data_IF_143674144027
#
_entry.id   IF_143674144027
#
_cell.length_a   1.000
_cell.length_b   1.000
_cell.length_c   1.000
_cell.angle_alpha   90.00
_cell.angle_beta   90.00
_cell.angle_gamma   90.00
#
_symmetry.space_group_name_H-M   'P 1'
#
loop_
_entity.id
_entity.type
_entity.pdbx_description
1 polymer ?
#
# COMPACT_ATOMS: atom_id res chain seq x y z
N UNK A 1 53.19 9.85 25.09
CA UNK A 1 51.80 9.76 25.62
C UNK A 1 50.79 10.27 24.23
N UNK A 2 50.21 8.66 24.41
CA UNK A 2 49.79 8.77 22.88
C UNK A 2 47.70 8.12 23.86
N UNK A 3 46.84 9.21 23.77
CA UNK A 3 45.79 9.41 24.27
C UNK A 3 45.00 9.07 23.16
N UNK A 4 44.44 7.18 23.44
CA UNK A 4 43.30 6.63 22.24
C UNK A 4 42.15 7.11 22.97
N UNK A 5 41.06 7.91 22.00
CA UNK A 5 40.17 8.31 22.25
C UNK A 5 38.87 7.10 21.67
N UNK A 6 38.40 6.36 22.07
CA UNK A 6 37.10 5.55 21.77
C UNK A 6 35.85 6.46 21.84
N UNK A 7 36.03 6.69 20.46
CA UNK A 7 34.91 7.24 20.03
C UNK A 7 34.16 6.17 20.42
N UNK A 8 32.87 6.39 21.17
CA UNK A 8 31.54 5.73 21.51
C UNK A 8 30.93 5.99 20.32
N UNK A 9 30.45 5.40 19.31
CA UNK A 9 29.51 5.11 18.33
C UNK A 9 28.30 5.22 18.68
N UNK A 10 27.22 6.11 19.53
CA UNK A 10 26.11 6.08 19.48
C UNK A 10 24.95 5.58 18.32
N UNK A 11 24.96 4.15 17.78
CA UNK A 11 24.01 3.30 16.94
C UNK A 11 22.66 3.98 17.47
N UNK A 12 22.49 4.97 16.77
CA UNK A 12 20.66 5.37 16.79
C UNK A 12 19.98 3.95 15.89
N UNK A 13 20.26 2.74 16.35
CA UNK A 13 19.34 1.97 15.21
C UNK A 13 17.92 2.08 15.81
N UNK A 14 17.26 3.04 14.62
CA UNK A 14 15.70 3.21 14.33
C UNK A 14 15.37 1.90 13.45
N UNK A 15 15.43 0.78 13.96
CA UNK A 15 14.48 0.14 13.05
C UNK A 15 13.35 1.05 12.58
N UNK A 16 13.66 1.30 11.38
CA UNK A 16 12.22 1.16 10.51
C UNK A 16 12.08 0.34 9.62
N UNK A 17 11.42 -0.78 9.54
CA UNK A 17 10.34 -1.47 9.17
C UNK A 17 9.63 -1.24 8.60
N UNK A 18 10.23 -0.67 7.22
CA UNK A 18 9.39 -0.02 6.17
C UNK A 18 8.39 -1.11 5.43
N UNK A 19 6.61 -1.57 5.88
CA UNK A 19 6.19 -2.48 5.04
C UNK A 19 5.17 -1.80 4.46
N UNK A 20 5.30 -2.23 3.07
CA UNK A 20 4.67 -2.09 1.93
C UNK A 20 3.64 -2.89 1.69
N UNK A 21 2.69 -2.36 2.37
CA UNK A 21 1.43 -4.31 2.35
C UNK A 21 0.63 -3.18 0.26
N UNK A 22 0.75 -4.16 -0.62
CA UNK A 22 -0.04 -4.40 -1.75
C UNK A 22 -0.92 -4.96 -1.95
N UNK A 23 -2.23 -4.14 -1.88
CA UNK A 23 -3.31 -4.91 -2.12
C UNK A 23 -4.00 -4.19 -3.44
N UNK A 24 -3.92 -5.53 -4.45
CA UNK A 24 -4.75 -5.64 -6.11
C UNK A 24 -6.48 -5.51 -5.56
N UNK A 25 -7.27 -4.67 -5.80
CA UNK A 25 -8.37 -4.55 -5.62
C UNK A 25 -8.53 -5.11 -7.78
N UNK A 26 -9.56 -5.85 -7.79
CA UNK A 26 -9.97 -6.11 -9.18
C UNK A 26 -10.64 -5.14 -9.50
N UNK A 27 -10.68 -4.99 -11.01
CA UNK A 27 -11.30 -3.37 -11.75
C UNK A 27 -12.20 -3.33 -10.81
N UNK A 28 -13.01 -1.74 -10.40
CA UNK A 28 -13.97 -1.40 -10.16
C UNK A 28 -14.08 -0.86 -11.23
N UNK A 29 -15.18 -1.30 -11.84
CA UNK A 29 -16.18 -0.63 -12.73
C UNK A 29 -16.39 0.40 -12.94
N UNK A 30 -15.45 1.50 -13.39
CA UNK A 30 -16.18 2.93 -13.55
C UNK A 30 -16.38 3.00 -14.86
N UNK A 31 -18.02 1.96 -15.77
CA UNK A 31 -17.85 2.72 -16.85
C UNK A 31 -19.64 3.09 -16.53
N UNK A 32 -19.88 4.38 -16.40
CA UNK A 32 -21.27 5.06 -16.53
C UNK A 32 -21.18 6.02 -17.45
N UNK A 33 -20.79 5.41 -18.66
CA UNK A 33 -21.07 6.05 -20.04
C UNK A 33 -21.30 5.22 -21.09
N UNK A 34 -22.20 5.42 -21.97
CA UNK A 34 -22.60 4.75 -23.31
C UNK A 34 -21.37 4.75 -24.17
N UNK A 35 -20.34 4.14 -24.13
CA UNK A 35 -19.39 3.98 -25.63
C UNK A 35 -18.45 2.87 -25.12
N UNK A 36 -17.99 2.54 -26.30
CA UNK A 36 -17.76 1.13 -26.47
C UNK A 36 -16.11 1.08 -25.93
N UNK A 37 -15.52 1.91 -24.90
CA UNK A 37 -14.23 2.03 -24.73
C UNK A 37 -13.78 1.24 -23.30
N UNK A 38 -12.41 0.54 -24.25
CA UNK A 38 -12.67 -0.88 -22.95
C UNK A 38 -11.48 -0.30 -22.14
N UNK A 39 -11.90 0.87 -21.33
CA UNK A 39 -10.69 1.47 -20.52
C UNK A 39 -10.76 0.54 -19.48
N UNK A 40 -9.78 0.18 -18.50
CA UNK A 40 -9.76 -0.34 -16.87
C UNK A 40 -8.64 0.37 -15.90
N UNK A 41 -9.68 0.32 -15.09
CA UNK A 41 -8.92 0.64 -14.04
C UNK A 41 -8.39 -0.30 -12.71
N UNK A 42 -6.75 -0.18 -12.82
CA UNK A 42 -6.56 -1.05 -12.03
C UNK A 42 -5.78 0.09 -10.60
N UNK A 43 -6.22 -0.48 -9.15
CA UNK A 43 -6.06 -0.07 -8.25
C UNK A 43 -4.84 -0.82 -7.52
N UNK A 44 -3.61 -0.35 -6.52
CA UNK A 44 -2.64 -0.43 -6.00
C UNK A 44 -2.43 0.30 -5.19
N UNK A 45 -2.46 -0.27 -3.32
CA UNK A 45 -2.82 0.57 -2.48
C UNK A 45 -1.54 -0.01 -1.76
N UNK A 46 -0.23 1.42 -1.72
CA UNK A 46 0.56 0.85 -0.68
C UNK A 46 0.77 1.49 0.61
N UNK A 47 0.67 0.70 1.80
CA UNK A 47 0.78 1.12 3.20
C UNK A 47 2.35 1.04 3.95
N UNK A 48 2.39 2.23 4.09
CA UNK A 48 3.41 2.53 5.05
C UNK A 48 3.30 2.39 6.48
N UNK A 49 3.80 1.37 7.24
CA UNK A 49 4.11 0.70 8.58
C UNK A 49 4.91 1.27 9.43
N UNK A 50 4.33 1.81 10.60
CA UNK A 50 5.81 1.80 11.54
C UNK A 50 5.76 0.65 12.21
N UNK A 51 7.58 -0.22 12.85
CA UNK A 51 7.09 -1.04 13.47
C UNK A 51 6.24 -1.68 14.68
N UNK A 52 5.49 -0.42 14.97
CA UNK A 52 4.41 -1.03 15.96
C UNK A 52 3.64 -1.60 15.06
N UNK A 53 3.21 -1.61 13.99
CA UNK A 53 2.31 -1.77 12.82
C UNK A 53 1.37 -0.65 12.51
N UNK A 54 1.42 0.89 13.02
CA UNK A 54 0.71 1.58 13.17
C UNK A 54 1.06 1.89 11.57
N UNK A 55 -0.38 2.43 10.75
CA UNK A 55 0.07 3.06 9.46
C UNK A 55 0.52 4.21 9.79
N UNK A 56 2.00 4.52 8.74
CA UNK A 56 2.06 5.91 8.46
C UNK A 56 1.61 7.15 7.48
N UNK A 57 1.41 6.11 6.33
CA UNK A 57 1.31 6.58 4.86
C UNK A 57 0.76 5.72 4.09
N UNK A 58 -0.74 5.62 3.07
CA UNK A 58 -1.29 5.08 2.61
C UNK A 58 -1.24 6.01 1.62
N UNK A 59 -0.64 5.12 -0.03
CA UNK A 59 -0.09 6.03 -0.92
C UNK A 59 -0.78 5.41 -1.68
N UNK A 60 -1.89 5.76 -2.67
CA UNK A 60 -3.03 4.62 -3.74
C UNK A 60 -2.41 5.00 -5.45
N UNK A 61 -1.74 4.30 -6.33
CA UNK A 61 -1.16 4.58 -7.46
C UNK A 61 -2.54 3.35 -8.36
N UNK A 62 -2.79 4.59 -9.25
CA UNK A 62 -3.64 4.09 -10.02
C UNK A 62 -3.54 4.05 -11.63
N UNK A 63 -3.98 2.85 -12.44
CA UNK A 63 -3.57 2.72 -13.49
C UNK A 63 -4.62 2.68 -14.69
N UNK A 64 -4.89 3.86 -15.20
CA UNK A 64 -6.01 3.52 -16.69
C UNK A 64 -5.29 3.11 -17.62
N UNK A 65 -5.68 1.95 -18.27
CA UNK A 65 -5.63 1.07 -18.92
C UNK A 65 -6.32 1.41 -20.14
N UNK A 66 -5.98 2.41 -20.72
CA UNK A 66 -6.64 2.93 -21.96
C UNK A 66 -6.60 2.23 -23.47
N UNK A 67 -5.42 1.70 -23.55
CA UNK A 67 -5.45 0.57 -25.11
C UNK A 67 -5.40 1.22 -26.15
N UNK A 68 -5.24 2.79 -26.61
CA UNK A 68 -6.14 3.33 -27.70
C UNK A 68 -6.88 3.36 -27.57
N UNK A 69 -8.17 3.13 -26.92
CA UNK A 69 -9.66 3.46 -27.01
C UNK A 69 -9.98 4.91 -26.56
N UNK A 70 -9.25 5.66 -25.97
CA UNK A 70 -9.86 7.13 -25.64
C UNK A 70 -8.78 8.22 -26.22
N UNK A 71 -9.12 8.75 -27.46
CA UNK A 71 -8.26 10.21 -27.02
C UNK A 71 -9.08 11.27 -26.76
N UNK A 72 -8.35 12.39 -26.35
CA UNK A 72 -9.07 14.04 -25.67
C UNK A 72 -9.27 13.43 -24.32
N UNK A 73 -10.63 13.68 -24.04
CA UNK A 73 -10.98 13.23 -22.27
C UNK A 73 -11.35 12.10 -21.92
N UNK A 74 -10.25 12.06 -20.79
CA UNK A 74 -10.70 10.31 -20.39
C UNK A 74 -11.27 10.99 -19.10
N UNK A 75 -12.12 10.51 -18.72
CA UNK A 75 -12.70 10.16 -17.27
C UNK A 75 -13.01 9.66 -16.59
N UNK A 76 -12.47 9.81 -14.80
CA UNK A 76 -12.03 9.30 -13.94
C UNK A 76 -12.71 9.65 -12.42
N UNK A 77 -12.95 9.00 -11.59
CA UNK A 77 -13.61 9.18 -10.27
C UNK A 77 -12.08 8.96 -9.35
N UNK A 78 -11.86 10.00 -8.51
CA UNK A 78 -11.07 9.57 -7.16
C UNK A 78 -11.52 11.03 -6.15
N UNK A 79 -11.21 10.10 -4.94
CA UNK A 79 -11.27 10.64 -3.66
C UNK A 79 -10.10 11.00 -3.17
N UNK A 80 -8.78 10.73 -3.70
CA UNK A 80 -7.62 11.09 -3.26
C UNK A 80 -7.33 12.45 -3.13
N UNK A 81 -6.10 12.50 -2.10
CA UNK A 81 -5.38 13.89 -2.18
C UNK A 81 -3.89 13.92 -3.44
N UNK A 82 -3.68 14.94 -2.84
CA UNK A 82 -2.29 15.41 -3.79
C UNK A 82 -1.90 14.50 -4.86
N UNK A 83 -2.64 14.44 -5.75
CA UNK A 83 -2.44 13.52 -6.56
C UNK A 83 -1.41 13.88 -7.97
N UNK A 84 -1.00 12.90 -8.50
CA UNK A 84 0.15 13.39 -9.59
C UNK A 84 0.45 12.06 -10.64
N UNK A 85 0.46 12.50 -11.57
CA UNK A 85 0.87 11.86 -12.67
C UNK A 85 2.42 11.23 -12.46
N UNK A 86 2.63 9.93 -12.38
CA UNK A 86 3.63 9.39 -12.47
C UNK A 86 4.42 8.52 -13.26
N UNK A 87 3.98 9.07 -14.56
CA UNK A 87 4.34 7.98 -15.46
C UNK A 87 4.40 9.11 -16.98
N UNK A 88 3.94 9.80 -16.93
CA UNK A 88 3.82 10.64 -18.53
C UNK A 88 3.74 12.10 -17.96
N UNK A 89 3.10 12.62 -18.77
CA UNK A 89 2.92 14.42 -18.89
C UNK A 89 1.60 15.28 -19.07
N UNK A 90 1.05 13.82 -19.06
CA UNK A 90 -0.99 14.17 -19.51
C UNK A 90 -1.10 15.14 -18.24
N UNK A 91 -2.21 16.17 -18.44
CA UNK A 91 -3.12 16.82 -17.15
C UNK A 91 -4.29 16.63 -16.90
N UNK A 92 -4.90 16.91 -16.06
CA UNK A 92 -5.92 16.89 -15.65
C UNK A 92 -6.77 17.65 -15.24
N UNK A 93 -8.25 18.11 -15.25
CA UNK A 93 -8.61 18.46 -14.40
C UNK A 93 -9.24 18.44 -13.28
N UNK A 94 -10.21 19.10 -12.04
CA UNK A 94 -11.07 17.92 -11.25
C UNK A 94 -11.89 19.09 -10.91
N UNK A 95 -13.37 18.19 -10.52
CA UNK A 95 -14.47 18.87 -10.46
C UNK A 95 -14.87 18.09 -9.19
N UNK A 96 -14.60 18.47 -7.60
CA UNK A 96 -15.00 17.27 -6.87
C UNK A 96 -14.24 16.22 -7.18
N UNK A 97 -14.99 15.12 -7.04
CA UNK A 97 -14.44 13.95 -7.06
C UNK A 97 -13.94 13.27 -8.52
N UNK A 98 -14.59 14.11 -9.64
CA UNK A 98 -14.34 13.71 -10.93
C UNK A 98 -13.23 14.70 -11.46
N UNK A 99 -12.50 13.31 -12.36
CA UNK A 99 -11.31 13.75 -12.68
C UNK A 99 -11.14 13.50 -14.27
N UNK A 100 -10.71 14.80 -14.57
CA UNK A 100 -11.26 14.50 -16.14
C UNK A 100 -9.47 14.78 -16.97
N UNK A 101 -8.77 13.89 -17.48
CA UNK A 101 -7.36 13.76 -18.00
C UNK A 101 -7.39 13.91 -19.70
N UNK A 102 -6.61 14.61 -20.01
CA UNK A 102 -6.41 15.00 -21.52
C UNK A 102 -5.46 13.82 -22.06
N UNK A 103 -5.51 13.29 -22.61
CA UNK A 103 -4.00 11.99 -23.34
C UNK A 103 -4.37 11.87 -24.90
N UNK A 104 -3.66 11.77 -25.41
CA UNK A 104 -3.71 11.42 -26.55
C UNK A 104 -3.56 9.51 -26.70
N UNK A 105 -4.61 9.22 -26.28
CA UNK A 105 -4.66 7.75 -26.28
C UNK A 105 -3.89 7.08 -25.55
N UNK A 106 -2.89 7.59 -24.42
CA UNK A 106 -2.13 6.90 -23.75
C UNK A 106 -2.35 6.19 -22.44
N UNK A 107 -1.98 5.16 -21.82
CA UNK A 107 -2.60 5.06 -20.54
C UNK A 107 -2.43 6.02 -19.47
N UNK A 108 -3.02 6.23 -18.14
CA UNK A 108 -2.78 7.22 -17.53
C UNK A 108 -2.37 6.47 -16.19
N UNK A 109 -1.51 7.17 -15.51
CA UNK A 109 -0.38 6.44 -13.99
C UNK A 109 -0.65 7.44 -13.19
N UNK A 110 -1.24 7.75 -12.41
CA UNK A 110 -1.52 8.22 -10.87
C UNK A 110 -1.39 8.05 -9.68
N UNK A 111 -1.05 8.85 -8.82
CA UNK A 111 -0.88 8.74 -7.64
C UNK A 111 -1.42 9.69 -7.03
N UNK A 112 -2.17 9.34 -5.39
CA UNK A 112 -2.45 9.98 -4.84
C UNK A 112 -2.60 9.82 -2.98
N UNK A 113 -2.69 9.93 -2.33
CA UNK A 113 -2.71 9.76 -0.71
C UNK A 113 -4.20 9.92 0.00
N UNK A 114 -4.30 8.80 0.66
CA UNK A 114 -5.44 8.79 1.67
C UNK A 114 -5.46 8.54 2.78
N UNK A 115 -6.90 9.22 3.99
CA UNK A 115 -7.05 9.13 4.95
C UNK A 115 -7.85 8.02 5.26
N UNK A 116 -8.44 7.45 4.20
CA UNK A 116 -9.63 6.47 4.41
C UNK A 116 -9.02 5.27 5.13
N UNK A 117 -10.09 4.35 5.90
CA UNK A 117 -9.78 3.04 6.85
C UNK A 117 -9.73 2.62 5.70
N UNK A 118 -8.52 1.24 5.71
CA UNK A 118 -7.82 0.54 5.17
C UNK A 118 -9.05 -0.89 5.14
N UNK A 119 -9.33 -1.23 4.17
CA UNK A 119 -10.58 -2.67 4.06
C UNK A 119 -9.66 -4.30 4.28
N UNK A 120 -8.44 -4.16 4.55
CA UNK A 120 -7.48 -5.12 5.52
C UNK A 120 -6.80 -4.11 6.45
N UNK A 121 -7.09 -4.79 7.71
CA UNK A 121 -6.06 -4.61 8.54
C UNK A 121 -4.65 -5.33 9.12
N UNK A 122 -3.62 -4.98 9.20
CA UNK A 122 -2.38 -5.56 9.29
C UNK A 122 -1.89 -5.52 11.06
N UNK A 123 -1.61 -6.83 11.36
CA UNK A 123 -1.03 -6.66 13.13
C UNK A 123 0.23 -7.40 13.12
N UNK A 124 1.42 -6.50 13.18
CA UNK A 124 2.62 -7.14 13.42
C UNK A 124 2.81 -8.01 14.70
N UNK A 125 3.15 -8.91 15.60
CA UNK A 125 4.02 -9.36 16.79
C UNK A 125 5.56 -9.92 16.54
N UNK A 126 6.40 -9.72 17.45
CA UNK A 126 7.40 -9.78 17.81
C UNK A 126 7.60 -10.80 18.68
N UNK A 127 8.94 -11.67 18.83
CA UNK A 127 8.57 -12.40 19.75
C UNK A 127 10.42 -13.13 19.81
N UNK A 128 11.44 -12.13 20.70
CA UNK A 128 12.31 -12.37 20.96
C UNK A 128 12.47 -13.92 21.85
N UNK A 129 13.47 -15.29 21.41
CA UNK A 129 14.06 -16.38 21.94
C UNK A 129 12.28 -17.03 22.43
N UNK A 130 11.30 -16.46 21.91
CA UNK A 130 9.42 -16.87 21.87
C UNK A 130 9.08 -16.65 22.85
N UNK A 131 9.58 -15.36 23.28
CA UNK A 131 8.65 -14.44 24.46
C UNK A 131 7.86 -13.25 23.75
N UNK A 132 6.80 -12.97 23.53
CA UNK A 132 6.18 -11.94 23.15
C UNK A 132 6.74 -10.26 23.32
N UNK A 133 7.77 -9.55 22.83
CA UNK A 133 7.85 -8.16 22.95
C UNK A 133 7.39 -7.02 22.29
N UNK A 134 7.15 -5.76 22.93
CA UNK A 134 6.93 -4.63 22.00
C UNK A 134 8.32 -3.87 21.35
N UNK A 135 8.04 -3.56 19.89
CA UNK A 135 9.34 -3.38 19.22
C UNK A 135 10.44 -2.36 19.87
N UNK A 136 9.77 -1.70 20.71
CA UNK A 136 10.61 -0.45 21.49
C UNK A 136 11.60 -1.45 22.64
N UNK A 137 11.14 -2.52 22.98
CA UNK A 137 11.70 -3.37 24.10
C UNK A 137 12.79 -4.38 23.61
N UNK A 138 12.46 -4.05 21.75
CA UNK A 138 14.17 -5.11 21.31
C UNK A 138 15.09 -4.08 21.28
N UNK A 139 15.10 -3.03 21.33
CA UNK A 139 16.42 -2.17 21.48
C UNK A 139 17.74 -2.36 22.08
N UNK A 140 19.06 -2.72 21.51
CA UNK A 140 19.77 -3.52 21.99
C UNK A 140 19.63 -4.72 22.69
N UNK A 141 18.57 -5.47 22.33
CA UNK A 141 19.16 -6.95 22.55
C UNK A 141 19.45 -7.92 21.57
N UNK A 142 20.06 -8.76 21.86
CA UNK A 142 20.46 -10.19 21.33
C UNK A 142 19.36 -11.50 21.14
N UNK A 143 19.31 -12.26 20.37
CA UNK A 143 18.74 -13.65 20.44
C UNK A 143 17.91 -13.74 18.75
N UNK A 144 17.22 -14.63 18.90
CA UNK A 144 16.40 -15.34 17.47
C UNK A 144 14.99 -14.39 17.96
N UNK A 145 14.79 -13.54 16.60
CA UNK A 145 13.80 -12.61 16.74
C UNK A 145 12.91 -13.56 15.58
N UNK A 146 11.49 -13.93 16.14
CA UNK A 146 10.48 -14.01 15.17
C UNK A 146 9.38 -12.99 15.20
N UNK A 147 9.10 -12.45 13.69
CA UNK A 147 8.37 -11.56 13.47
C UNK A 147 6.95 -11.96 12.61
N UNK A 148 5.59 -11.82 13.08
CA UNK A 148 4.36 -12.33 12.45
C UNK A 148 3.61 -11.27 12.07
N UNK A 149 3.22 -11.30 10.51
CA UNK A 149 2.37 -10.58 9.95
C UNK A 149 0.47 -11.01 9.88
N UNK A 150 -0.08 -10.66 10.80
CA UNK A 150 -1.61 -11.05 10.63
C UNK A 150 -2.40 -10.63 9.91
N UNK A 151 -2.96 -10.38 9.06
CA UNK A 151 -3.76 -9.94 8.12
C UNK A 151 -5.63 -10.17 8.40
N UNK A 152 -6.37 -9.18 8.57
CA UNK A 152 -7.34 -9.57 8.49
C UNK A 152 -8.46 -8.20 7.17
N UNK A 153 -8.93 -9.19 6.68
CA UNK A 153 -9.74 -8.78 5.79
C UNK A 153 -11.07 -8.71 6.61
N UNK A 154 -11.69 -6.81 6.22
CA UNK A 154 -12.90 -6.48 7.01
C UNK A 154 -13.58 -5.83 5.70
N UNK A 155 -13.48 -5.84 4.68
CA UNK A 155 -14.31 -5.60 3.33
C UNK A 155 -15.24 -7.34 3.24
N UNK A 156 -16.94 -6.90 3.01
CA UNK A 156 -17.87 -7.79 3.03
C UNK A 156 -18.59 -6.92 1.76
N UNK A 157 -19.06 -7.60 1.21
CA UNK A 157 -20.26 -7.14 0.35
C UNK A 157 -21.85 -7.67 0.28
N UNK A 158 -22.53 -7.56 0.19
CA UNK A 158 -23.79 -8.77 0.01
C UNK A 158 -23.95 -8.96 -1.21
N UNK A 159 -23.81 -10.13 -2.05
CA UNK A 159 -24.47 -10.46 -3.55
C UNK A 159 -25.48 -11.45 -3.23
N UNK A 160 -26.19 -10.95 -4.46
CA UNK A 160 -27.61 -12.34 -4.68
C UNK A 160 -27.01 -12.99 -5.54
N UNK A 161 -26.66 -14.88 -4.54
CA UNK A 161 -26.23 -15.78 -5.32
C UNK A 161 -27.73 -16.67 -5.59
N UNK A 162 -28.52 -16.97 -6.65
CA UNK A 162 -29.30 -17.92 -6.94
C UNK A 162 -30.69 -17.18 -5.88
N UNK A 163 -31.05 -15.91 -6.17
CA UNK A 163 -31.83 -15.00 -5.59
C UNK A 163 -31.45 -15.14 -3.92
N UNK A 164 -31.18 -15.53 -3.09
CA UNK A 164 -30.67 -15.01 -1.76
C UNK A 164 -29.36 -14.13 -1.82
N UNK A 165 -29.84 -13.25 -0.70
CA UNK A 165 -28.63 -12.65 -0.65
C UNK A 165 -27.66 -13.02 0.82
N UNK A 166 -26.10 -12.87 -0.49
CA UNK A 166 -25.54 -14.03 0.89
C UNK A 166 -24.28 -12.36 0.92
N UNK A 167 -23.31 -12.68 2.14
CA UNK A 167 -22.52 -11.62 2.80
C UNK A 167 -21.00 -12.25 1.90
N UNK A 168 -20.82 -11.82 1.38
CA UNK A 168 -18.99 -12.20 0.62
C UNK A 168 -17.93 -11.08 1.28
N UNK A 169 -16.88 -12.18 1.12
CA UNK A 169 -15.46 -11.11 1.01
C UNK A 169 -15.34 -10.66 -0.06
N UNK A 170 -14.77 -9.46 0.16
CA UNK A 170 -14.26 -8.71 -1.06
C UNK A 170 -12.41 -9.77 -1.18
N UNK A 171 -11.94 -10.05 -2.00
CA UNK A 171 -10.89 -10.78 -2.15
C UNK A 171 -10.10 -9.40 -2.70
N UNK A 172 -8.91 -9.85 -1.41
CA UNK A 172 -7.53 -9.04 -1.78
C UNK A 172 -6.60 -10.11 -1.82
N UNK A 173 -5.42 -9.17 -2.76
CA UNK A 173 -4.04 -9.78 -2.76
C UNK A 173 -3.32 -8.71 -1.95
N UNK A 174 -1.93 -9.38 -1.13
CA UNK A 174 -1.42 -9.27 0.00
C UNK A 174 -0.09 -9.02 -0.38
N UNK A 175 0.91 -8.17 -0.58
CA UNK A 175 2.21 -8.75 -0.72
C UNK A 175 2.85 -7.78 0.41
N UNK A 176 3.35 -8.18 1.50
CA UNK A 176 4.61 -7.87 2.52
C UNK A 176 5.85 -7.75 2.34
N UNK A 177 6.52 -6.58 1.77
CA UNK A 177 7.96 -6.24 2.34
C UNK A 177 8.47 -5.96 3.30
N UNK A 178 9.77 -5.99 3.78
CA UNK A 178 10.28 -6.10 4.79
C UNK A 178 11.42 -5.55 4.76
N UNK A 179 12.07 -4.41 5.21
CA UNK A 179 13.81 -4.06 4.79
C UNK A 179 14.17 -4.16 6.70
N UNK A 180 15.52 -5.50 6.49
CA UNK A 180 16.26 -5.69 7.76
C UNK A 180 17.55 -5.59 6.97
N UNK A 181 18.31 -4.67 8.01
CA UNK A 181 19.71 -4.06 7.97
C UNK A 181 20.78 -5.75 8.25
N UNK A 182 21.30 -5.79 7.42
CA UNK A 182 22.40 -7.02 7.69
C UNK A 182 23.34 -6.72 8.47
N UNK A 183 23.39 -5.35 9.27
CA UNK A 183 24.35 -5.19 10.27
C UNK A 183 23.63 -5.42 11.33
N UNK A 184 22.43 -5.61 11.22
CA UNK A 184 21.09 -5.81 13.26
C UNK A 184 20.55 -7.25 13.06
N UNK A 185 20.84 -7.47 11.66
CA UNK A 185 19.71 -9.23 11.18
C UNK A 185 20.68 -9.84 10.55
N UNK A 186 21.32 -11.38 10.86
CA UNK A 186 21.96 -12.10 10.25
C UNK A 186 20.66 -13.26 10.11
N UNK A 187 20.58 -14.66 9.44
CA UNK A 187 20.61 -16.29 9.05
C UNK A 187 18.80 -15.96 9.25
N UNK A 188 18.39 -14.69 8.34
CA UNK A 188 17.09 -14.78 7.95
C UNK A 188 16.25 -15.88 6.91
N UNK A 189 15.45 -16.09 7.74
CA UNK A 189 14.24 -16.89 7.16
C UNK A 189 12.98 -16.38 7.00
N UNK A 190 12.14 -17.23 5.94
CA UNK A 190 10.93 -16.78 5.62
C UNK A 190 9.87 -17.99 5.43
#
# INVERSE_FOLDING_TARGET
MNKNRKIKRKIAASVAVGMSVMMGVTPAFAASGTSDSDVYKEETVYVNAKASGKTDKVTVSNWLKNSGSVSGNLEDESTLSDIKNVKGDEKYTADGDKLTWSTDSEDIYYQGTTDKKLPVSVKLKYYLDGKEMKPSELKGKNGHLKITVDYKNNEKKNVSVDGKDTEVYTPFVMMTGMILPNETFSNVTI
#
